data_IF_652971457115
#
_entry.id   IF_652971457115
#
_cell.length_a   1.000
_cell.length_b   1.000
_cell.length_c   1.000
_cell.angle_alpha   90.00
_cell.angle_beta   90.00
_cell.angle_gamma   90.00
#
_symmetry.space_group_name_H-M   'P 1'
#
loop_
_entity.id
_entity.type
_entity.pdbx_description
1 polymer ?
#
# COMPACT_ATOMS: atom_id res chain seq x y z
N UNK A 1 9.59 -21.11 -48.85
CA UNK A 1 8.76 -20.23 -48.68
C UNK A 1 8.95 -20.48 -46.88
N UNK A 2 9.81 -19.74 -46.22
CA UNK A 2 10.03 -20.48 -44.53
C UNK A 2 9.37 -18.87 -43.95
N UNK A 3 8.42 -19.45 -43.13
CA UNK A 3 8.11 -18.63 -42.17
C UNK A 3 8.79 -18.24 -40.88
N UNK A 4 8.86 -16.62 -40.53
CA UNK A 4 9.70 -16.41 -39.32
C UNK A 4 9.06 -15.99 -38.22
N UNK A 5 9.38 -16.99 -37.74
CA UNK A 5 9.82 -16.07 -36.05
C UNK A 5 8.59 -16.46 -34.89
N UNK A 6 7.87 -17.78 -35.04
CA UNK A 6 7.47 -18.24 -33.60
C UNK A 6 7.97 -16.88 -32.12
N UNK A 7 7.42 -16.89 -31.73
CA UNK A 7 6.44 -16.46 -30.25
C UNK A 7 8.06 -16.78 -28.99
N UNK A 8 8.90 -15.75 -28.82
CA UNK A 8 9.64 -16.23 -27.46
C UNK A 8 10.26 -14.36 -26.91
N UNK A 9 9.22 -13.47 -27.09
CA UNK A 9 9.90 -12.57 -26.36
C UNK A 9 9.49 -12.74 -24.82
N UNK A 10 10.01 -13.65 -24.29
CA UNK A 10 10.24 -13.67 -22.59
C UNK A 10 11.29 -12.98 -22.43
N UNK A 11 10.96 -11.66 -22.07
CA UNK A 11 11.63 -10.96 -20.98
C UNK A 11 10.30 -9.38 -20.51
N UNK A 12 10.56 -9.24 -19.21
CA UNK A 12 10.74 -9.63 -17.88
C UNK A 12 9.77 -10.06 -17.05
N UNK A 13 9.89 -11.20 -16.34
CA UNK A 13 9.30 -11.41 -15.13
C UNK A 13 10.25 -10.80 -13.99
N UNK A 14 10.58 -9.02 -14.40
CA UNK A 14 11.28 -8.72 -13.35
C UNK A 14 10.80 -7.92 -12.44
N UNK A 15 10.46 -9.06 -11.25
CA UNK A 15 10.50 -8.45 -9.54
C UNK A 15 10.96 -7.69 -9.44
N UNK A 16 10.21 -6.23 -10.13
CA UNK A 16 10.33 -5.09 -9.46
C UNK A 16 10.27 -5.40 -8.08
N UNK A 17 10.82 -5.55 -6.87
CA UNK A 17 11.12 -5.34 -5.58
C UNK A 17 10.33 -3.90 -5.23
N UNK A 18 9.63 -3.52 -5.37
CA UNK A 18 8.27 -2.27 -4.97
C UNK A 18 9.28 -1.55 -3.47
N UNK A 19 9.95 -0.80 -3.33
CA UNK A 19 10.58 -0.99 -2.31
C UNK A 19 9.68 -0.30 -1.60
N UNK A 20 10.22 -1.17 -0.14
CA UNK A 20 8.82 -1.53 1.04
C UNK A 20 9.15 0.69 1.71
N UNK A 21 8.35 1.23 1.50
CA UNK A 21 8.47 2.85 1.83
C UNK A 21 6.93 3.63 1.40
N UNK A 22 7.11 4.58 1.87
CA UNK A 22 5.96 5.65 1.18
C UNK A 22 6.23 6.46 -0.31
N UNK A 23 4.53 5.91 -1.31
CA UNK A 23 4.74 6.30 -2.30
C UNK A 23 3.52 7.19 -2.57
N UNK A 24 3.94 8.20 -2.67
CA UNK A 24 3.07 9.63 -2.76
C UNK A 24 1.98 9.54 -3.71
N UNK A 25 2.33 9.14 -4.78
CA UNK A 25 1.63 8.70 -5.90
C UNK A 25 0.50 7.74 -5.89
N UNK A 26 0.69 6.45 -5.40
CA UNK A 26 0.25 5.47 -4.64
C UNK A 26 -1.17 5.50 -3.59
N UNK A 27 -0.59 6.60 -2.80
CA UNK A 27 -1.20 7.23 -1.63
C UNK A 27 -2.58 8.12 -2.12
N UNK A 28 -2.07 9.06 -2.95
CA UNK A 28 -3.01 9.86 -3.47
C UNK A 28 -3.91 9.26 -3.97
N UNK A 29 -3.35 8.70 -5.34
CA UNK A 29 -4.52 7.77 -5.88
C UNK A 29 -6.00 6.90 -5.24
N UNK A 30 -4.99 6.09 -4.30
CA UNK A 30 -6.03 5.31 -3.60
C UNK A 30 -6.63 6.10 -2.44
N UNK A 31 -6.46 7.12 -2.18
CA UNK A 31 -7.49 7.89 -0.63
C UNK A 31 -6.90 9.25 -1.08
N UNK A 32 -7.85 9.31 -2.15
CA UNK A 32 -8.43 10.69 -2.78
C UNK A 32 -8.98 11.81 -1.57
N UNK A 33 -9.36 11.54 -0.31
CA UNK A 33 -9.68 12.57 0.61
C UNK A 33 -8.13 12.84 1.05
N UNK A 34 -7.30 12.65 1.08
CA UNK A 34 -6.06 12.88 1.47
C UNK A 34 -6.05 14.23 0.56
N UNK A 35 -6.31 14.29 -0.68
CA UNK A 35 -6.47 15.53 -1.13
C UNK A 35 -6.98 16.75 -0.41
N UNK A 36 -8.22 16.83 0.38
CA UNK A 36 -9.01 17.42 1.66
C UNK A 36 -7.50 17.51 2.94
N UNK A 37 -6.57 17.05 3.12
CA UNK A 37 -5.99 17.25 3.74
C UNK A 37 -4.78 18.80 3.93
N UNK A 38 -4.57 19.50 5.24
CA UNK A 38 -3.65 20.82 5.11
C UNK A 38 -2.47 20.16 4.82
N UNK A 39 -1.96 19.09 4.28
CA UNK A 39 -0.80 19.35 4.73
C UNK A 39 -0.20 17.93 3.65
N UNK A 40 1.41 17.29 3.94
CA UNK A 40 1.51 16.07 2.59
C UNK A 40 0.58 15.22 2.79
N UNK A 41 0.66 14.18 1.87
CA UNK A 41 0.56 13.15 1.87
C UNK A 41 1.28 12.40 3.16
N UNK A 42 2.07 12.32 2.88
CA UNK A 42 3.33 11.70 3.81
C UNK A 42 3.16 12.02 5.35
N UNK A 43 2.93 13.54 5.48
CA UNK A 43 2.52 14.04 7.11
C UNK A 43 0.76 13.64 7.15
N UNK A 44 -0.04 13.36 6.11
CA UNK A 44 -1.47 12.37 6.77
C UNK A 44 -1.12 11.10 7.24
N UNK A 45 -0.18 9.84 6.41
CA UNK A 45 0.07 9.06 6.43
C UNK A 45 0.96 8.95 8.39
N UNK A 46 1.92 9.72 8.54
CA UNK A 46 2.69 9.90 9.75
C UNK A 46 2.02 10.24 11.00
N UNK A 47 0.59 10.94 10.72
CA UNK A 47 -0.02 11.44 11.74
C UNK A 47 -1.54 10.35 12.16
N UNK A 48 -2.06 9.91 10.55
CA UNK A 48 -3.55 9.58 10.42
C UNK A 48 -3.18 7.88 10.02
N UNK A 49 -3.33 8.27 8.94
CA UNK A 49 -2.80 7.50 7.96
C UNK A 49 -2.86 5.52 8.20
N UNK A 50 -1.76 5.82 8.82
CA UNK A 50 -1.26 4.31 9.54
C UNK A 50 -2.26 3.54 10.56
N UNK A 51 -3.01 4.53 11.20
CA UNK A 51 -3.85 4.07 12.23
C UNK A 51 -5.24 3.74 12.07
N UNK A 52 -5.85 4.48 10.69
CA UNK A 52 -6.66 3.97 9.68
C UNK A 52 -6.87 2.73 9.25
N UNK A 53 -5.58 2.23 9.20
CA UNK A 53 -5.05 1.05 8.51
C UNK A 53 -4.68 1.22 6.68
N UNK A 54 -4.56 2.55 6.51
CA UNK A 54 -4.19 2.65 4.98
C UNK A 54 -2.74 2.65 4.64
N UNK A 55 -2.35 1.29 3.84
CA UNK A 55 -1.21 1.21 3.62
C UNK A 55 -0.57 2.38 2.65
N UNK A 56 0.80 2.37 2.70
CA UNK A 56 1.49 3.75 2.94
C UNK A 56 2.32 3.82 0.94
N UNK A 57 2.17 2.25 0.27
CA UNK A 57 2.34 1.97 -0.90
C UNK A 57 1.85 0.53 -1.45
N UNK A 58 2.07 0.46 -2.48
CA UNK A 58 1.81 -0.80 -3.48
C UNK A 58 2.79 -2.04 -2.93
N UNK A 59 3.99 -1.92 -1.93
CA UNK A 59 5.10 -2.90 -1.69
C UNK A 59 4.57 -3.33 -0.34
N UNK A 60 3.99 -2.60 0.68
CA UNK A 60 3.89 -2.72 2.01
C UNK A 60 2.49 -2.69 2.33
N UNK A 61 2.02 -3.81 3.43
CA UNK A 61 0.93 -3.70 4.27
C UNK A 61 1.26 -3.17 5.65
N UNK A 62 0.69 -3.06 6.20
CA UNK A 62 0.92 -2.05 6.97
C UNK A 62 -0.08 -2.95 8.52
N UNK A 63 -1.28 -3.19 8.15
CA UNK A 63 -2.39 -4.47 9.00
C UNK A 63 -1.38 -5.69 8.43
N UNK A 64 -1.03 -6.24 7.40
CA UNK A 64 -0.76 -7.32 7.40
C UNK A 64 1.42 -7.29 8.62
N UNK A 65 1.97 -6.30 8.02
CA UNK A 65 3.02 -6.35 9.04
C UNK A 65 3.17 -6.56 10.66
N UNK A 66 1.78 -5.47 10.90
CA UNK A 66 1.36 -5.41 12.57
C UNK A 66 0.58 -6.82 12.52
N UNK A 67 -0.01 -7.61 11.68
CA UNK A 67 -0.31 -9.23 12.29
C UNK A 67 0.59 -10.09 12.46
N UNK A 68 1.63 -10.03 11.35
CA UNK A 68 2.76 -10.75 12.13
C UNK A 68 3.80 -10.64 12.79
N UNK A 69 3.59 -8.79 13.56
CA UNK A 69 4.48 -8.44 14.32
C UNK A 69 4.09 -7.83 15.84
N UNK A 70 3.23 -8.59 16.91
CA UNK A 70 2.24 -7.89 17.72
C UNK A 70 2.77 -7.30 18.64
N UNK A 71 4.22 -7.57 18.97
CA UNK A 71 5.09 -6.35 19.56
C UNK A 71 4.94 -5.30 19.16
N UNK A 72 4.98 -4.46 18.03
CA UNK A 72 5.12 -3.83 17.18
C UNK A 72 3.46 -3.24 17.07
N UNK A 73 2.14 -4.13 16.94
CA UNK A 73 0.80 -3.43 17.41
C UNK A 73 0.69 -2.85 18.92
N UNK A 74 1.29 -3.72 19.71
CA UNK A 74 0.93 -3.98 21.46
C UNK A 74 1.56 -2.30 21.33
N UNK A 75 2.94 -1.87 21.26
CA UNK A 75 2.93 -1.04 21.63
C UNK A 75 2.72 0.36 20.59
N UNK A 76 1.83 -0.12 19.68
CA UNK A 76 1.37 1.20 18.47
C UNK A 76 1.86 1.73 18.03
N UNK A 77 3.31 0.94 17.65
CA UNK A 77 4.07 2.23 16.46
C UNK A 77 3.66 1.69 15.26
N UNK A 78 3.78 2.71 14.50
CA UNK A 78 3.88 2.93 12.98
C UNK A 78 4.85 2.12 11.86
N UNK A 79 3.88 1.17 11.68
CA UNK A 79 4.30 -0.37 10.84
C UNK A 79 5.68 0.17 10.18
N UNK A 80 5.52 1.14 9.46
CA UNK A 80 6.24 1.58 8.29
C UNK A 80 7.55 1.98 8.54
N UNK A 81 7.13 3.25 10.02
CA UNK A 81 8.42 3.44 10.28
C UNK A 81 9.35 2.69 11.18
N UNK A 82 8.71 1.42 12.06
CA UNK A 82 9.08 0.56 13.05
C UNK A 82 9.78 -0.47 11.53
N UNK A 83 9.12 -0.65 10.34
CA UNK A 83 9.74 -1.55 9.70
C UNK A 83 10.99 -0.86 8.85
N UNK A 84 11.00 0.46 8.85
CA UNK A 84 12.33 0.56 7.70
C UNK A 84 13.89 1.12 9.01
N UNK A 85 13.43 1.09 10.01
CA UNK A 85 14.31 1.29 11.36
C UNK A 85 14.59 0.35 11.45
N UNK A 86 13.81 -0.70 12.02
CA UNK A 86 14.43 -2.27 12.87
C UNK A 86 14.23 -3.32 12.05
N UNK A 87 12.78 -3.08 11.24
CA UNK A 87 12.21 -4.48 10.77
C UNK A 87 12.91 -5.25 9.38
N UNK A 88 13.48 -4.40 9.08
CA UNK A 88 14.70 -4.91 7.60
C UNK A 88 15.65 -5.15 8.27
N UNK A 89 16.34 -4.77 9.18
CA UNK A 89 17.61 -5.31 9.61
C UNK A 89 17.79 -6.57 10.20
N UNK A 90 16.23 -6.43 11.22
CA UNK A 90 15.64 -7.90 12.08
C UNK A 90 14.75 -9.25 11.20
N UNK A 91 14.71 -9.05 9.55
CA UNK A 91 14.33 -9.45 8.92
C UNK A 91 12.91 -9.71 8.84
N UNK A 92 12.05 -9.26 9.58
CA UNK A 92 10.54 -9.50 10.01
C UNK A 92 9.97 -9.41 8.95
N UNK A 93 8.58 -10.37 8.67
CA UNK A 93 7.83 -10.91 7.77
C UNK A 93 6.47 -10.19 7.70
N UNK A 94 5.61 -10.37 7.18
CA UNK A 94 4.41 -10.44 6.75
C UNK A 94 3.73 -8.57 6.24
N UNK A 95 5.04 -8.12 5.75
CA UNK A 95 4.81 -6.67 5.34
C UNK A 95 4.56 -6.68 3.30
N UNK A 96 4.64 -7.88 2.86
CA UNK A 96 5.07 -7.53 1.67
C UNK A 96 3.56 -8.10 1.20
N UNK A 97 3.38 -7.03 -0.28
CA UNK A 97 2.13 -6.84 -0.91
C UNK A 97 1.75 -7.88 -1.95
N UNK A 98 0.99 -8.57 -1.74
CA UNK A 98 0.45 -9.03 -3.26
C UNK A 98 0.58 -8.16 -4.32
N UNK A 99 1.09 -8.50 -6.10
CA UNK A 99 1.21 -7.58 -6.81
C UNK A 99 -0.34 -7.13 -7.67
N UNK A 100 -1.15 -8.68 -7.36
CA UNK A 100 -2.42 -8.71 -7.68
C UNK A 100 -3.31 -8.24 -7.29
N UNK A 101 -3.12 -7.42 -5.50
CA UNK A 101 -3.99 -7.07 -4.62
C UNK A 101 -4.38 -5.84 -5.27
N UNK A 102 -6.03 -5.37 -5.11
CA UNK A 102 -6.21 -4.69 -6.17
C UNK A 102 -6.43 -3.16 -5.49
N UNK A 103 -6.30 -2.81 -4.07
CA UNK A 103 -6.43 -1.78 -2.94
C UNK A 103 -6.04 -2.27 -1.97
N UNK A 104 -5.74 -1.47 -1.13
CA UNK A 104 -6.13 -1.57 0.60
C UNK A 104 -6.84 -1.22 0.72
N UNK A 105 -8.02 -1.58 1.08
CA UNK A 105 -9.50 -1.26 1.98
C UNK A 105 -8.90 -1.15 3.09
N UNK A 106 -8.86 0.40 3.44
CA UNK A 106 -8.55 0.90 4.79
C UNK A 106 -9.91 0.56 5.58
N UNK A 107 -9.01 0.68 7.02
CA UNK A 107 -10.24 -0.11 7.59
C UNK A 107 -11.50 0.17 8.04
N UNK A 108 -12.76 0.21 7.21
CA UNK A 108 -14.04 1.21 7.15
C UNK A 108 -14.48 0.73 8.29
N UNK A 109 -14.03 1.59 9.40
CA UNK A 109 -14.63 1.86 11.03
C UNK A 109 -16.08 1.49 10.55
N UNK A 110 -16.97 0.38 11.09
CA UNK A 110 -17.99 0.29 11.14
C UNK A 110 -19.03 1.12 12.44
N UNK A 111 -19.09 1.62 11.48
CA UNK A 111 -20.38 2.82 12.21
C UNK A 111 -20.60 4.63 11.54
N UNK A 112 -21.89 4.15 10.37
CA UNK A 112 -22.45 5.14 10.03
C UNK A 112 -22.18 5.99 8.97
N UNK A 113 -21.76 5.38 7.98
CA UNK A 113 -23.03 6.32 6.44
C UNK A 113 -22.53 5.30 5.13
N UNK A 114 -23.17 4.69 4.24
CA UNK A 114 -22.62 4.04 2.98
C UNK A 114 -22.35 5.65 2.00
N UNK A 115 -21.18 5.25 2.06
CA UNK A 115 -19.85 6.28 1.21
C UNK A 115 -20.76 5.77 -0.03
N UNK A 116 -21.62 6.79 -0.24
CA UNK A 116 -21.61 7.16 -1.78
C UNK A 116 -20.63 6.61 -2.85
N UNK A 117 -20.87 5.68 -3.38
CA UNK A 117 -20.00 5.25 -4.17
C UNK A 117 -19.66 5.88 -5.48
N UNK A 118 -19.13 7.33 -5.46
CA UNK A 118 -18.54 7.90 -6.69
C UNK A 118 -18.76 6.92 -7.83
N UNK A 119 -18.96 6.37 -8.82
CA UNK A 119 -19.23 6.51 -9.78
C UNK A 119 -17.82 6.93 -10.98
N UNK A 120 -16.83 5.80 -11.38
CA UNK A 120 -15.45 6.15 -11.84
C UNK A 120 -16.09 7.24 -13.20
N UNK A 121 -15.34 8.26 -13.22
CA UNK A 121 -15.84 9.30 -14.09
C UNK A 121 -16.08 9.00 -15.42
N UNK A 122 -16.80 8.70 -16.17
CA UNK A 122 -16.98 8.24 -17.55
C UNK A 122 -15.88 9.73 -18.32
N UNK A 123 -15.32 8.78 -18.84
CA UNK A 123 -14.49 9.87 -20.07
C UNK A 123 -15.53 10.22 -21.12
N UNK A 124 -15.68 11.17 -21.43
CA UNK A 124 -16.08 11.72 -23.10
C UNK A 124 -15.03 11.82 -23.65
#
# INVERSE_FOLDING_TARGET
MKLPHLIQKLRPASSEVRMPGFDEIYYRYWYRDVGQFPGTPLQHYLKHGWKEGRDPSAGFSGDGYLAANPDVRANSFNPLAHFLEFGLAEGRKGWQKDPASPAPLGRLIASTEPQKLLAPPQMD
#
